data_IF_522817696797
#
_entry.id   IF_522817696797
#
_cell.length_a   1.000
_cell.length_b   1.000
_cell.length_c   1.000
_cell.angle_alpha   90.00
_cell.angle_beta   90.00
_cell.angle_gamma   90.00
#
_symmetry.space_group_name_H-M   'P 1'
#
loop_
_entity.id
_entity.type
_entity.pdbx_description
1 polymer ?
#
# COMPACT_ATOMS: atom_id res chain seq x y z
N UNK A 1 -8.82 13.25 -10.42
CA UNK A 1 -10.01 14.61 -9.96
C UNK A 1 -10.45 15.71 -10.93
N UNK A 2 -12.05 15.74 -10.71
CA UNK A 2 -12.36 16.40 -11.52
C UNK A 2 -13.19 17.45 -10.52
N UNK A 3 -13.36 19.00 -11.25
CA UNK A 3 -13.61 20.03 -10.35
C UNK A 3 -15.10 20.14 -11.17
N UNK A 4 -16.06 20.14 -9.79
CA UNK A 4 -17.56 20.48 -9.81
C UNK A 4 -17.72 21.87 -9.19
N UNK A 5 -19.45 21.95 -9.40
CA UNK A 5 -20.06 23.53 -9.03
C UNK A 5 -20.03 23.23 -7.64
N UNK A 6 -20.02 24.12 -7.15
CA UNK A 6 -20.42 24.90 -5.58
C UNK A 6 -21.35 24.37 -5.23
N UNK A 7 -22.16 24.28 -3.74
CA UNK A 7 -23.28 23.98 -3.51
C UNK A 7 -24.28 25.40 -3.07
N UNK A 8 -23.72 25.85 -2.97
CA UNK A 8 -24.23 27.31 -3.92
C UNK A 8 -25.28 27.49 -4.94
N UNK A 9 -24.76 26.88 -6.03
CA UNK A 9 -25.70 26.85 -6.88
C UNK A 9 -26.65 25.72 -7.45
N UNK A 10 -26.39 24.35 -6.38
CA UNK A 10 -27.28 23.52 -6.01
C UNK A 10 -28.72 23.44 -5.80
N UNK A 11 -29.63 23.08 -7.06
CA UNK A 11 -31.17 23.57 -6.10
C UNK A 11 -31.67 22.32 -4.82
N UNK A 12 -31.09 21.15 -5.30
CA UNK A 12 -31.41 20.15 -4.26
C UNK A 12 -30.15 19.42 -3.04
N UNK A 13 -30.30 19.47 -2.22
CA UNK A 13 -29.06 19.19 -0.85
C UNK A 13 -28.75 17.24 -1.27
N UNK A 14 -27.88 17.01 -2.23
CA UNK A 14 -27.51 15.81 -2.49
C UNK A 14 -26.66 15.31 -1.46
N UNK A 15 -26.72 14.02 -1.13
CA UNK A 15 -25.90 13.42 0.06
C UNK A 15 -23.99 13.96 -0.83
N UNK A 16 -23.25 14.03 0.28
CA UNK A 16 -21.83 14.11 -0.20
C UNK A 16 -21.14 14.56 0.75
N UNK A 17 -19.89 14.29 0.69
CA UNK A 17 -19.07 14.69 1.84
C UNK A 17 -17.59 15.30 1.26
N UNK A 18 -17.10 16.02 2.30
CA UNK A 18 -15.85 16.95 2.16
C UNK A 18 -14.96 16.25 3.29
N UNK A 19 -14.08 15.43 2.25
CA UNK A 19 -12.57 14.93 3.05
C UNK A 19 -11.89 15.99 3.22
N UNK A 20 -11.45 16.15 4.55
CA UNK A 20 -10.41 17.23 5.29
C UNK A 20 -9.38 16.37 4.43
N UNK A 21 -8.22 17.21 4.16
CA UNK A 21 -6.91 16.65 3.75
C UNK A 21 -5.67 17.69 3.95
N UNK A 22 -4.13 17.35 4.04
CA UNK A 22 -3.13 18.19 4.15
C UNK A 22 -2.19 17.35 3.43
N UNK A 23 -1.23 18.13 3.23
CA UNK A 23 -0.19 17.16 2.70
C UNK A 23 0.99 17.10 3.72
N UNK A 24 1.90 15.83 3.96
CA UNK A 24 2.62 15.20 4.51
C UNK A 24 3.87 15.42 3.70
N UNK A 25 4.85 16.40 4.20
CA UNK A 25 6.45 15.98 3.78
C UNK A 25 7.12 14.90 4.44
N UNK A 26 7.38 13.77 3.51
CA UNK A 26 8.25 12.66 3.76
C UNK A 26 9.70 12.83 2.94
N UNK A 27 10.94 13.49 3.43
CA UNK A 27 11.95 13.98 3.35
C UNK A 27 13.17 12.89 2.79
N UNK A 28 12.91 11.76 3.39
CA UNK A 28 13.39 9.85 3.86
C UNK A 28 12.75 9.65 2.35
N UNK A 29 11.65 10.14 1.87
CA UNK A 29 10.94 9.38 0.79
C UNK A 29 11.33 9.47 -0.99
N UNK A 30 12.69 8.41 -1.55
CA UNK A 30 13.20 8.40 -2.45
C UNK A 30 12.30 8.74 -3.91
N UNK A 31 10.65 8.35 -3.40
CA UNK A 31 9.67 8.25 -4.93
C UNK A 31 8.67 9.41 -4.42
N UNK A 32 7.98 9.97 -3.47
CA UNK A 32 7.16 10.61 -3.32
C UNK A 32 7.52 11.84 -1.94
N UNK A 33 8.28 12.71 -2.09
CA UNK A 33 8.42 13.57 -0.97
C UNK A 33 7.15 14.24 -0.26
N UNK A 34 5.94 14.35 -0.81
CA UNK A 34 4.65 15.20 -0.68
C UNK A 34 3.76 13.78 -0.84
N UNK A 35 3.67 13.71 0.48
CA UNK A 35 1.83 12.93 0.53
C UNK A 35 0.74 13.86 1.26
N UNK A 36 -0.24 13.87 0.39
CA UNK A 36 -1.23 14.19 0.83
C UNK A 36 -2.18 13.10 1.45
N UNK A 37 -3.00 13.31 3.16
CA UNK A 37 -3.56 12.52 3.90
C UNK A 37 -4.47 12.49 3.77
N UNK A 38 -6.16 12.04 3.40
CA UNK A 38 -7.24 12.33 3.65
C UNK A 38 -7.58 11.70 4.95
N UNK A 39 -8.22 13.18 5.79
CA UNK A 39 -9.25 12.50 7.07
C UNK A 39 -10.48 11.88 7.27
N UNK A 40 -10.96 10.58 6.37
CA UNK A 40 -12.33 10.36 6.36
C UNK A 40 -12.83 10.08 7.44
N UNK A 41 -11.88 9.90 8.62
CA UNK A 41 -12.77 9.32 10.37
C UNK A 41 -12.85 10.67 11.12
N UNK A 42 -12.89 11.52 10.27
CA UNK A 42 -13.18 12.96 10.78
C UNK A 42 -14.83 13.26 10.84
N UNK A 43 -15.06 13.52 12.30
CA UNK A 43 -16.87 13.39 12.78
C UNK A 43 -17.19 14.63 11.88
N UNK A 44 -18.22 14.24 10.75
CA UNK A 44 -18.86 15.39 10.63
C UNK A 44 -19.87 16.72 11.10
N UNK A 45 -20.55 17.64 11.62
CA UNK A 45 -21.47 18.39 12.01
C UNK A 45 -22.38 17.66 12.69
N UNK A 46 -23.11 16.26 12.16
CA UNK A 46 -23.63 15.29 13.02
C UNK A 46 -23.12 14.53 13.48
N UNK A 47 -21.71 14.44 13.64
CA UNK A 47 -20.93 13.70 14.73
C UNK A 47 -20.69 12.02 14.08
N UNK A 48 -21.17 11.87 12.88
CA UNK A 48 -20.87 11.07 12.59
C UNK A 48 -19.86 11.02 11.20
N UNK A 49 -18.62 10.04 10.88
CA UNK A 49 -17.55 10.00 9.58
C UNK A 49 -18.00 9.43 8.61
N UNK A 50 -17.32 9.94 8.01
CA UNK A 50 -17.80 8.52 6.47
C UNK A 50 -17.08 7.25 6.36
N UNK A 51 -15.90 7.08 7.26
CA UNK A 51 -15.47 5.48 7.51
C UNK A 51 -16.68 5.15 8.61
N UNK A 52 -17.22 5.81 9.46
CA UNK A 52 -18.62 5.14 10.20
C UNK A 52 -19.96 4.66 9.34
N UNK A 53 -19.72 4.64 8.15
CA UNK A 53 -21.18 4.80 7.43
C UNK A 53 -20.36 3.79 5.87
N UNK A 54 -19.61 3.40 5.81
CA UNK A 54 -18.78 2.76 4.82
C UNK A 54 -18.83 0.99 5.43
N UNK A 55 -19.55 0.60 4.12
CA UNK A 55 -19.14 -1.23 4.05
C UNK A 55 -17.48 -1.57 3.76
N UNK A 56 -16.45 -1.59 5.14
CA UNK A 56 -15.13 -1.91 5.15
C UNK A 56 -14.96 -3.71 3.94
N UNK A 57 -16.04 -4.10 4.06
CA UNK A 57 -15.57 -5.41 2.95
C UNK A 57 -14.32 -6.73 4.05
N UNK A 58 -14.71 -7.63 3.77
CA UNK A 58 -13.82 -9.02 4.33
C UNK A 58 -12.75 -8.73 3.97
N UNK A 59 -11.82 -9.65 4.80
CA UNK A 59 -10.29 -9.54 4.69
C UNK A 59 -10.05 -10.62 2.99
N UNK A 60 -9.31 -10.48 2.36
CA UNK A 60 -9.17 -11.14 1.09
C UNK A 60 -8.24 -11.30 1.04
N UNK A 61 -7.13 -11.21 1.41
CA UNK A 61 -5.82 -11.70 1.26
C UNK A 61 -5.08 -12.51 2.18
N UNK A 62 -4.21 -13.13 2.46
CA UNK A 62 -3.43 -14.07 3.50
C UNK A 62 -2.89 -12.92 4.39
N UNK A 63 -2.39 -13.52 5.70
CA UNK A 63 -1.53 -12.70 6.27
C UNK A 63 -0.61 -12.70 6.60
N UNK A 64 0.50 -11.01 6.75
CA UNK A 64 1.65 -11.21 6.18
C UNK A 64 2.75 -11.68 6.59
N UNK A 65 2.16 -12.98 8.13
CA UNK A 65 3.38 -13.46 8.57
C UNK A 65 3.20 -14.88 7.78
N UNK A 66 2.35 -15.60 7.30
CA UNK A 66 1.78 -16.41 6.16
C UNK A 66 2.80 -16.08 4.81
N UNK A 67 2.41 -14.99 4.14
CA UNK A 67 3.18 -14.66 3.28
C UNK A 67 5.13 -14.41 3.20
N UNK A 68 5.39 -13.91 4.19
CA UNK A 68 6.24 -13.78 4.84
C UNK A 68 7.29 -15.55 5.33
N UNK A 69 6.44 -16.49 5.68
CA UNK A 69 6.72 -17.86 6.03
C UNK A 69 7.30 -18.40 4.52
N UNK A 70 5.87 -18.13 3.33
CA UNK A 70 6.26 -18.34 2.21
C UNK A 70 7.44 -18.49 1.50
N UNK A 71 7.51 -16.90 1.17
CA UNK A 71 9.01 -16.17 1.35
C UNK A 71 10.28 -17.01 1.69
N UNK A 72 10.13 -17.22 2.65
CA UNK A 72 11.68 -17.54 2.99
C UNK A 72 11.20 -19.20 2.71
N UNK A 73 11.01 -20.21 2.16
CA UNK A 73 10.78 -21.55 1.44
C UNK A 73 11.52 -21.54 0.47
N UNK A 74 11.27 -20.10 -0.43
CA UNK A 74 12.20 -20.29 -1.94
C UNK A 74 13.13 -19.68 -1.54
N UNK A 75 14.51 -20.25 -2.59
CA UNK A 75 15.58 -20.21 -2.48
C UNK A 75 15.97 -18.82 -3.52
N UNK A 76 15.24 -18.50 -4.24
CA UNK A 76 14.94 -17.24 -4.82
C UNK A 76 13.91 -16.54 -4.85
N UNK A 77 14.31 -15.65 -4.34
CA UNK A 77 12.96 -14.54 -3.87
C UNK A 77 13.21 -13.24 -4.82
N UNK A 78 11.09 -12.29 -5.11
CA UNK A 78 11.10 -12.19 -5.73
C UNK A 78 10.30 -10.79 -5.05
N UNK A 79 10.73 -9.47 -4.53
CA UNK A 79 9.34 -8.55 -4.54
C UNK A 79 9.44 -7.33 -5.52
N UNK A 80 8.56 -6.50 -5.28
CA UNK A 80 8.34 -5.44 -6.15
C UNK A 80 6.53 -5.16 -5.51
N UNK A 81 7.36 -3.50 -5.93
CA UNK A 81 5.44 -2.54 -5.26
C UNK A 81 4.93 -2.01 -6.99
N UNK A 82 3.12 -2.13 -6.33
CA UNK A 82 2.30 -1.60 -7.43
C UNK A 82 2.73 -0.27 -7.06
N UNK A 83 2.22 0.76 -8.03
CA UNK A 83 2.78 2.37 -8.13
C UNK A 83 1.33 2.84 -7.74
N UNK A 84 0.99 3.41 -6.85
CA UNK A 84 -0.14 4.10 -6.57
C UNK A 84 -1.47 3.14 -6.19
N UNK A 85 -1.49 2.03 -6.44
CA UNK A 85 -2.15 1.47 -6.20
C UNK A 85 -3.87 1.68 -5.92
N UNK A 86 -4.26 2.23 -5.22
CA UNK A 86 -5.46 2.92 -5.07
C UNK A 86 -5.46 3.69 -6.11
N UNK A 87 -5.04 4.46 -6.31
CA UNK A 87 -4.80 5.39 -8.09
C UNK A 87 -5.30 4.81 -8.94
N UNK A 88 -5.22 3.44 -9.32
CA UNK A 88 -5.55 2.39 -10.31
C UNK A 88 -6.89 2.03 -10.69
N UNK A 89 -7.62 2.52 -9.46
CA UNK A 89 -9.02 1.89 -9.28
C UNK A 89 -9.97 2.80 -9.30
N UNK A 90 -11.09 3.05 -10.45
CA UNK A 90 -12.02 4.10 -10.52
C UNK A 90 -13.06 3.95 -9.69
N UNK A 91 -13.71 4.81 -8.55
CA UNK A 91 -14.89 4.88 -7.78
C UNK A 91 -16.09 4.81 -8.86
N UNK A 92 -17.33 4.35 -8.72
CA UNK A 92 -18.33 4.90 -9.45
C UNK A 92 -18.88 5.71 -9.23
N UNK A 93 -19.34 6.41 -10.49
CA UNK A 93 -19.53 8.10 -10.98
C UNK A 93 -20.45 8.25 -9.56
N UNK A 94 -21.50 7.53 -9.26
CA UNK A 94 -22.51 7.98 -8.10
C UNK A 94 -22.26 8.28 -7.02
N UNK A 95 -20.87 7.48 -6.29
CA UNK A 95 -20.32 7.22 -5.02
C UNK A 95 -19.41 8.85 -5.05
N UNK A 96 -18.77 8.74 -6.27
CA UNK A 96 -17.88 10.08 -6.31
C UNK A 96 -17.61 11.59 -5.43
N UNK A 97 -19.37 11.68 -5.46
CA UNK A 97 -19.94 12.71 -4.28
C UNK A 97 -19.54 12.89 -3.14
N UNK A 98 -19.02 11.52 -2.79
CA UNK A 98 -18.94 11.07 -0.89
C UNK A 98 -17.24 11.26 -1.13
N UNK A 99 -16.59 11.81 -2.15
CA UNK A 99 -15.25 12.02 -1.88
C UNK A 99 -14.85 13.60 -2.23
N UNK A 100 -15.54 14.45 -1.88
CA UNK A 100 -14.90 15.61 -2.11
C UNK A 100 -13.67 16.32 -1.66
N UNK A 101 -13.55 17.14 -1.97
CA UNK A 101 -12.08 17.92 -1.63
C UNK A 101 -12.74 19.44 -1.89
N UNK A 102 -11.76 20.14 -0.90
CA UNK A 102 -11.75 21.55 -1.21
C UNK A 102 -10.29 21.77 -1.33
N UNK A 103 -10.04 22.65 -2.62
CA UNK A 103 -8.54 22.94 -3.34
C UNK A 103 -8.56 24.26 -3.56
N UNK A 104 -7.09 24.84 -3.56
CA UNK A 104 -7.05 26.35 -4.35
C UNK A 104 -5.39 26.00 -4.46
N UNK A 105 -4.94 26.51 -5.23
CA UNK A 105 -2.99 26.60 -5.33
C UNK A 105 -3.04 27.69 -4.64
N UNK A 106 -3.11 28.82 -4.50
CA UNK A 106 -3.19 30.04 -3.52
C UNK A 106 -3.65 30.62 -2.91
N UNK A 107 -3.85 31.20 -2.07
CA UNK A 107 -4.33 32.20 -0.27
C UNK A 107 -5.35 32.88 -1.64
N UNK A 108 -5.42 33.68 -2.51
CA UNK A 108 -5.51 34.73 -3.40
C UNK A 108 -6.61 33.87 -4.29
N UNK A 109 -6.68 32.86 -4.81
CA UNK A 109 -7.67 32.10 -5.43
C UNK A 109 -8.68 31.66 -5.10
N UNK A 110 -9.71 31.90 -5.56
CA UNK A 110 -11.49 30.89 -4.76
C UNK A 110 -11.20 29.73 -4.65
N UNK A 111 -11.48 29.01 -3.50
CA UNK A 111 -11.82 27.78 -3.39
C UNK A 111 -12.69 26.85 -4.16
N UNK A 112 -11.82 25.65 -4.91
CA UNK A 112 -12.68 25.33 -6.11
C UNK A 112 -12.99 23.58 -5.18
N UNK A 113 -14.28 23.48 -5.47
CA UNK A 113 -14.62 21.74 -5.45
C UNK A 113 -14.43 20.67 -6.53
N UNK A 114 -13.39 19.66 -5.61
CA UNK A 114 -13.38 18.87 -6.91
C UNK A 114 -13.81 17.22 -5.90
N UNK A 115 -14.32 16.32 -7.35
CA UNK A 115 -14.35 15.16 -6.46
C UNK A 115 -13.19 14.08 -7.11
N UNK A 116 -12.56 13.37 -6.13
CA UNK A 116 -11.74 12.10 -6.49
C UNK A 116 -12.73 11.31 -7.09
N UNK A 117 -11.91 10.60 -8.08
CA UNK A 117 -12.23 9.74 -9.19
C UNK A 117 -11.97 8.15 -9.06
N UNK A 118 -11.21 8.19 -7.91
CA UNK A 118 -10.83 6.72 -7.72
C UNK A 118 -10.44 6.58 -6.23
N UNK A 119 -9.97 5.49 -5.73
CA UNK A 119 -9.96 4.72 -4.53
C UNK A 119 -8.77 5.58 -3.80
N UNK A 120 -9.56 6.31 -2.54
CA UNK A 120 -9.15 6.99 -2.01
C UNK A 120 -8.62 6.85 -0.53
N UNK A 121 -7.19 6.52 -0.24
CA UNK A 121 -6.89 5.93 1.27
C UNK A 121 -7.10 7.21 2.09
N UNK A 122 -7.67 6.15 3.43
CA UNK A 122 -7.85 7.08 4.76
C UNK A 122 -9.62 6.65 4.58
N UNK A 123 -10.22 6.00 3.44
CA UNK A 123 -11.20 5.74 3.49
C UNK A 123 -11.39 3.82 4.37
N UNK A 124 -12.29 3.73 4.92
CA UNK A 124 -12.21 2.54 5.73
C UNK A 124 -12.71 1.47 4.62
N UNK A 125 -13.47 1.35 3.23
CA UNK A 125 -13.44 0.22 2.14
C UNK A 125 -12.16 0.50 1.09
N UNK A 126 -11.56 1.22 0.99
CA UNK A 126 -10.32 1.67 0.78
C UNK A 126 -9.46 -0.15 0.43
N UNK A 127 -8.62 -0.78 1.55
CA UNK A 127 -8.24 -1.88 1.55
C UNK A 127 -8.60 -3.08 0.55
N UNK A 128 -10.11 -3.25 1.16
CA UNK A 128 -10.74 -4.33 0.61
C UNK A 128 -10.92 -3.74 -1.41
N UNK A 129 -11.51 -2.95 -1.38
CA UNK A 129 -11.56 -2.19 -2.86
C UNK A 129 -10.27 -2.98 -3.92
N UNK A 130 -9.05 -2.45 -3.34
CA UNK A 130 -8.12 -2.70 -3.58
C UNK A 130 -7.52 -3.89 -3.78
N UNK A 131 -7.53 -4.51 -2.63
CA UNK A 131 -6.87 -5.97 -2.82
C UNK A 131 -8.16 -6.96 -3.34
N UNK A 132 -8.86 -6.66 -3.63
CA UNK A 132 -10.55 -7.66 -4.02
C UNK A 132 -10.38 -7.15 -5.70
N UNK A 133 -9.55 -6.61 -6.07
CA UNK A 133 -9.20 -6.24 -7.39
C UNK A 133 -8.36 -7.15 -8.08
N UNK A 134 -7.26 -7.42 -7.26
CA UNK A 134 -5.84 -8.22 -7.26
C UNK A 134 -6.64 -9.69 -7.18
N UNK A 135 -7.35 -10.16 -6.06
CA UNK A 135 -8.38 -10.94 -6.14
C UNK A 135 -8.91 -11.69 -7.17
N UNK A 136 -9.59 -10.40 -8.00
CA UNK A 136 -10.43 -10.95 -9.07
C UNK A 136 -9.38 -11.28 -10.50
N UNK A 137 -8.37 -10.73 -10.45
CA UNK A 137 -7.81 -11.36 -11.41
C UNK A 137 -6.76 -12.41 -11.14
N UNK A 138 -6.40 -12.79 -10.27
CA UNK A 138 -5.73 -14.13 -9.45
C UNK A 138 -7.52 -15.08 -9.86
N UNK A 139 -8.40 -14.82 -9.92
CA UNK A 139 -9.57 -15.83 -9.91
C UNK A 139 -10.10 -15.83 -11.66
N UNK A 140 -9.92 -14.86 -12.39
CA UNK A 140 -9.69 -14.87 -13.88
C UNK A 140 -8.62 -15.34 -14.57
N UNK A 141 -7.58 -15.54 -13.86
CA UNK A 141 -6.34 -16.30 -14.52
C UNK A 141 -6.01 -17.34 -14.86
N UNK A 142 -5.51 -18.01 -15.95
CA UNK A 142 -5.70 -19.23 -16.35
C UNK A 142 -4.42 -19.73 -16.27
N UNK A 143 -3.36 -19.43 -16.01
CA UNK A 143 -2.39 -20.09 -15.41
C UNK A 143 -2.16 -19.73 -13.94
N UNK A 144 -2.37 -21.29 -13.34
CA UNK A 144 -2.27 -21.84 -12.03
C UNK A 144 -1.27 -21.36 -11.16
N UNK A 145 -0.13 -20.87 -11.55
CA UNK A 145 1.00 -20.39 -11.02
C UNK A 145 1.03 -19.10 -10.79
N UNK A 146 0.99 -18.47 -11.90
CA UNK A 146 0.26 -17.14 -11.81
C UNK A 146 -0.98 -16.70 -10.99
N UNK A 147 -2.14 -17.21 -10.37
CA UNK A 147 -3.46 -17.41 -10.13
C UNK A 147 -2.56 -17.76 -8.72
N UNK A 148 -2.33 -18.47 -8.50
CA UNK A 148 -1.73 -18.62 -6.78
C UNK A 148 -0.64 -17.71 -6.50
N UNK A 149 0.01 -16.66 -6.92
CA UNK A 149 0.50 -15.82 -6.39
C UNK A 149 0.08 -14.74 -6.17
N UNK A 150 -1.21 -14.53 -7.45
CA UNK A 150 -2.02 -13.06 -7.17
C UNK A 150 -2.66 -13.03 -5.92
N UNK A 151 -3.06 -14.88 -5.64
CA UNK A 151 -3.94 -14.96 -4.45
C UNK A 151 -3.62 -14.89 -3.06
N UNK A 152 -2.64 -15.09 -3.45
CA UNK A 152 -1.22 -15.68 -1.86
C UNK A 152 -0.47 -14.43 -1.72
N UNK A 153 0.05 -14.57 -2.24
CA UNK A 153 1.76 -13.23 -2.38
C UNK A 153 1.65 -11.77 -2.14
N UNK A 154 0.64 -11.37 -2.43
CA UNK A 154 0.33 -9.67 -2.14
C UNK A 154 -0.11 -9.24 -0.84
N UNK A 155 0.51 -8.54 -0.42
CA UNK A 155 0.16 -8.08 0.97
C UNK A 155 0.14 -6.24 0.35
N UNK A 156 -1.13 -6.37 0.40
CA UNK A 156 -1.74 -4.75 -0.16
C UNK A 156 -0.89 -4.36 -1.85
N UNK A 157 -0.15 -3.73 -1.59
CA UNK A 157 0.31 -2.89 -2.82
C UNK A 157 2.00 -3.78 -3.19
N UNK A 158 2.57 -4.62 -1.99
CA UNK A 158 3.74 -5.19 -2.66
C UNK A 158 3.64 -6.60 -2.63
N UNK A 159 4.36 -7.30 -3.39
CA UNK A 159 4.61 -8.54 -3.89
C UNK A 159 5.84 -9.37 -3.18
N UNK A 160 5.16 -10.19 -2.57
CA UNK A 160 6.40 -11.00 -1.69
C UNK A 160 6.24 -12.56 -2.21
N UNK A 161 7.07 -12.97 -3.52
CA UNK A 161 6.91 -14.38 -4.20
C UNK A 161 8.34 -14.53 -4.06
N UNK A 162 8.19 -16.06 -4.58
CA UNK A 162 9.92 -16.59 -5.26
C UNK A 162 9.40 -17.93 -5.68
N UNK A 163 10.83 -18.61 -6.04
CA UNK A 163 10.64 -20.17 -6.54
C UNK A 163 11.86 -20.91 -6.17
N UNK A 164 12.06 -21.85 -6.70
CA UNK A 164 13.19 -23.00 -6.13
C UNK A 164 14.31 -22.90 -7.33
N UNK A 165 13.83 -22.43 -8.62
CA UNK A 165 14.93 -22.55 -10.02
C UNK A 165 14.86 -20.70 -10.30
N UNK A 166 15.54 -20.10 -11.25
CA UNK A 166 15.81 -19.05 -12.18
C UNK A 166 14.88 -19.17 -13.11
N UNK A 167 14.69 -20.32 -14.12
CA UNK A 167 13.41 -20.07 -15.01
C UNK A 167 11.70 -19.59 -14.47
N UNK A 168 11.51 -20.85 -13.16
CA UNK A 168 10.35 -20.78 -12.38
C UNK A 168 9.99 -19.24 -12.25
N UNK A 169 11.19 -18.38 -11.41
CA UNK A 169 11.00 -17.19 -10.88
C UNK A 169 10.77 -16.04 -12.03
N UNK A 170 11.53 -16.27 -13.22
CA UNK A 170 11.33 -15.23 -14.48
C UNK A 170 10.21 -15.17 -15.10
N UNK A 171 9.66 -16.53 -14.89
CA UNK A 171 8.01 -17.62 -15.28
C UNK A 171 6.84 -16.52 -14.54
N UNK A 172 7.31 -16.31 -13.33
CA UNK A 172 6.51 -15.49 -12.26
C UNK A 172 6.69 -14.05 -12.44
N UNK A 173 7.43 -13.53 -12.34
CA UNK A 173 8.23 -12.00 -12.70
C UNK A 173 7.53 -11.60 -13.92
N UNK A 174 7.67 -12.11 -15.34
CA UNK A 174 7.13 -11.11 -15.79
C UNK A 174 5.70 -12.11 -16.63
N UNK A 175 5.03 -12.88 -16.08
CA UNK A 175 3.33 -13.09 -16.30
C UNK A 175 3.18 -12.23 -15.28
N UNK A 176 3.29 -11.90 -14.49
CA UNK A 176 2.48 -11.24 -12.78
C UNK A 176 2.55 -9.83 -13.63
N UNK A 177 3.82 -9.35 -13.20
CA UNK A 177 3.83 -7.71 -14.15
C UNK A 177 3.16 -7.48 -15.44
N UNK A 178 2.74 -8.35 -16.32
CA UNK A 178 2.38 -8.59 -17.70
C UNK A 178 0.72 -8.15 -17.31
N UNK A 179 0.30 -9.11 -16.85
CA UNK A 179 -1.06 -9.29 -16.33
C UNK A 179 -1.71 -8.26 -15.45
N UNK A 180 -0.92 -7.46 -14.48
CA UNK A 180 -0.87 -6.56 -13.72
C UNK A 180 -1.04 -5.27 -14.37
N UNK A 181 0.03 -5.32 -15.42
CA UNK A 181 -0.46 -4.02 -15.75
C UNK A 181 -1.56 -3.67 -17.26
N UNK A 182 -1.94 -5.10 -17.26
CA UNK A 182 -2.85 -5.39 -18.42
C UNK A 182 -4.58 -4.68 -17.58
N UNK A 183 -4.02 -4.94 -16.29
CA UNK A 183 -5.57 -4.13 -15.54
C UNK A 183 -5.06 -2.63 -14.25
N UNK A 184 -3.42 -1.83 -15.37
CA UNK A 184 -3.55 -0.92 -14.81
C UNK A 184 -2.56 -0.86 -13.95
N UNK A 185 -2.16 -1.67 -12.86
CA UNK A 185 -1.80 -1.99 -11.60
C UNK A 185 -0.13 -1.93 -12.45
N UNK A 186 0.82 -1.22 -12.27
CA UNK A 186 2.42 -1.20 -12.59
C UNK A 186 3.13 -1.24 -11.97
N UNK A 187 3.88 -2.93 -11.88
CA UNK A 187 4.80 -3.02 -10.97
C UNK A 187 6.23 -2.32 -11.08
N UNK A 188 6.59 -2.04 -9.54
CA UNK A 188 8.31 -1.52 -9.77
C UNK A 188 8.72 -1.57 -8.50
N UNK A 189 10.07 -1.44 -8.59
CA UNK A 189 11.32 -1.30 -7.52
C UNK A 189 11.53 -3.07 -7.17
N UNK A 190 11.51 -3.29 -8.50
CA UNK A 190 11.83 -4.73 -8.00
C UNK A 190 13.29 -5.20 -7.79
N UNK A 191 13.35 -6.60 -6.94
CA UNK A 191 14.45 -7.27 -6.23
C UNK A 191 13.81 -8.56 -6.55
N UNK A 192 15.56 -8.66 -5.99
CA UNK A 192 15.76 -10.25 -5.93
C UNK A 192 17.01 -10.56 -5.47
N UNK A 193 17.25 -12.22 -4.50
CA UNK A 193 18.44 -12.34 -4.74
C UNK A 193 19.37 -12.88 -5.26
N UNK A 194 18.60 -13.00 -6.52
CA UNK A 194 19.32 -13.45 -7.68
C UNK A 194 19.31 -12.29 -8.86
N UNK A 195 20.10 -11.99 -9.17
CA UNK A 195 20.52 -10.63 -10.30
C UNK A 195 20.42 -11.26 -11.45
N UNK A 196 20.50 -12.53 -12.13
CA UNK A 196 20.18 -12.71 -13.07
C UNK A 196 18.66 -13.19 -13.33
N UNK A 197 17.74 -13.13 -12.77
CA UNK A 197 16.65 -13.25 -12.94
C UNK A 197 15.99 -11.89 -12.76
N UNK A 198 16.73 -10.99 -11.96
CA UNK A 198 15.78 -9.96 -12.27
C UNK A 198 16.31 -8.99 -13.27
N UNK A 199 17.46 -9.74 -14.33
CA UNK A 199 17.81 -8.79 -15.11
C UNK A 199 16.96 -9.39 -16.75
N UNK A 200 16.09 -10.42 -16.48
CA UNK A 200 15.37 -10.94 -17.10
C UNK A 200 13.93 -10.25 -17.06
N UNK A 201 13.69 -9.91 -15.80
CA UNK A 201 12.48 -8.94 -15.85
C UNK A 201 12.16 -7.71 -16.00
N UNK A 202 13.25 -7.08 -16.06
CA UNK A 202 13.65 -5.72 -15.76
C UNK A 202 14.66 -5.24 -16.50
N UNK A 203 14.03 -4.32 -17.57
CA UNK A 203 15.42 -3.79 -18.58
C UNK A 203 16.20 -2.25 -17.64
N UNK A 204 17.22 -2.84 -17.77
CA UNK A 204 18.57 -2.68 -17.25
C UNK A 204 19.06 -1.36 -16.37
N UNK A 205 17.54 -0.23 -16.70
CA UNK A 205 17.56 0.93 -15.90
C UNK A 205 17.14 1.24 -14.47
N UNK A 206 17.02 0.16 -13.94
CA UNK A 206 16.38 0.16 -12.55
C UNK A 206 17.47 0.18 -11.60
N UNK A 207 17.83 1.05 -10.79
CA UNK A 207 18.82 0.97 -10.02
C UNK A 207 18.09 0.38 -8.69
N UNK A 208 19.16 -0.88 -8.96
CA UNK A 208 18.97 -1.65 -7.70
C UNK A 208 19.64 -1.12 -6.19
N UNK A 209 18.37 -0.75 -5.66
CA UNK A 209 18.92 -0.09 -3.99
C UNK A 209 18.87 -1.83 -3.14
N UNK A 210 19.76 -1.53 -2.16
CA UNK A 210 20.53 -2.98 -1.51
C UNK A 210 19.32 -3.01 -0.24
N UNK A 211 18.44 -2.60 0.27
CA UNK A 211 17.43 -2.41 1.45
C UNK A 211 16.33 -2.40 1.16
N UNK A 212 15.27 -3.21 1.16
CA UNK A 212 13.40 -2.80 1.20
C UNK A 212 13.36 -2.99 2.34
N UNK A 213 11.95 -1.91 2.28
CA UNK A 213 10.73 -2.18 3.77
C UNK A 213 10.23 -3.15 3.32
N UNK A 214 9.84 -4.15 4.05
CA UNK A 214 8.37 -5.37 3.85
C UNK A 214 7.38 -4.51 4.47
N UNK A 215 7.05 -3.30 5.06
CA UNK A 215 6.01 -3.15 5.51
C UNK A 215 6.62 -1.29 6.37
N UNK A 216 5.54 -0.68 5.38
CA UNK A 216 5.29 0.91 5.64
C UNK A 216 3.74 1.38 5.44
N UNK A 217 2.70 0.82 5.59
CA UNK A 217 1.38 0.84 5.21
C UNK A 217 0.63 0.44 6.91
N UNK A 218 0.81 1.68 7.38
CA UNK A 218 0.04 1.98 9.15
C UNK A 218 -1.02 2.38 8.29
N UNK A 219 -2.44 2.24 9.33
CA UNK A 219 -2.34 2.26 10.86
C UNK A 219 -2.67 0.48 11.64
N UNK A 220 -1.60 0.17 12.12
CA UNK A 220 -1.38 -0.56 13.20
C UNK A 220 0.08 -1.28 13.55
N UNK A 221 0.93 -0.59 13.99
CA UNK A 221 2.19 -0.90 13.86
C UNK A 221 2.40 -1.71 14.38
N UNK A 222 3.03 -3.34 13.28
CA UNK A 222 3.36 -4.30 13.79
C UNK A 222 3.93 -4.56 13.27
N UNK A 223 4.54 -4.77 11.64
CA UNK A 223 5.33 -5.60 11.44
C UNK A 223 6.55 -4.97 10.23
N UNK A 224 6.93 -3.66 10.45
CA UNK A 224 7.83 -3.25 9.56
C UNK A 224 9.60 -3.73 9.96
N UNK A 225 9.75 -4.83 9.21
CA UNK A 225 11.08 -5.91 8.67
C UNK A 225 11.67 -4.83 7.41
N UNK A 226 12.86 -5.19 7.39
CA UNK A 226 13.60 -4.71 6.39
C UNK A 226 14.50 -6.22 5.35
N UNK A 227 14.28 -5.51 3.92
CA UNK A 227 15.28 -7.10 3.89
C UNK A 227 16.62 -6.82 2.68
N UNK A 228 17.52 -7.28 3.02
CA UNK A 228 18.74 -7.31 2.70
C UNK A 228 18.77 -8.43 1.28
N UNK A 229 18.49 -7.59 -0.03
CA UNK A 229 18.35 -9.34 -1.28
C UNK A 229 19.62 -9.45 -1.37
N UNK A 230 21.02 -9.03 -0.92
CA UNK A 230 22.46 -9.45 -1.36
C UNK A 230 22.61 -10.59 -0.20
N UNK A 231 22.50 -10.47 0.90
CA UNK A 231 22.86 -11.61 2.18
C UNK A 231 20.93 -12.76 2.56
N UNK A 232 20.31 -12.18 1.81
CA UNK A 232 19.40 -12.64 1.85
C UNK A 232 18.68 -12.57 3.65
N UNK A 233 18.66 -11.59 4.32
CA UNK A 233 18.57 -11.73 5.37
C UNK A 233 17.47 -10.63 5.69
N UNK A 234 16.43 -11.17 6.72
CA UNK A 234 15.09 -10.12 7.35
C UNK A 234 15.77 -9.05 8.42
N UNK A 235 15.92 -8.47 8.52
CA UNK A 235 16.38 -7.43 9.78
C UNK A 235 14.89 -6.19 10.26
N UNK A 236 15.42 -6.35 11.45
CA UNK A 236 14.29 -5.06 11.80
C UNK A 236 14.61 -3.54 11.81
N UNK A 237 13.92 -3.01 11.63
CA UNK A 237 14.24 -1.70 11.31
C UNK A 237 14.31 -0.56 12.76
N UNK A 238 14.91 -0.59 13.90
CA UNK A 238 15.03 0.13 14.74
C UNK A 238 15.72 1.79 14.70
N UNK A 239 14.62 2.49 14.90
CA UNK A 239 14.67 3.94 14.82
C UNK A 239 16.18 4.35 16.06
N UNK A 240 16.98 5.00 15.36
CA UNK A 240 18.03 5.00 17.13
C UNK A 240 17.38 6.05 17.96
N UNK A 241 17.89 5.71 19.03
CA UNK A 241 17.63 6.51 19.90
C UNK A 241 18.08 7.90 20.41
N UNK A 242 17.16 8.74 20.36
CA UNK A 242 17.83 9.94 20.45
C UNK A 242 18.63 10.05 21.50
N UNK A 243 20.23 10.27 21.23
CA UNK A 243 21.17 10.46 22.48
C UNK A 243 21.07 11.59 23.27
N UNK A 244 20.23 12.20 23.10
CA UNK A 244 20.23 13.60 23.70
C UNK A 244 18.82 13.65 24.33
N UNK A 245 18.55 12.55 24.72
CA UNK A 245 17.06 12.47 25.33
C UNK A 245 17.83 11.09 26.90
N UNK A 246 17.66 11.91 27.70
CA UNK A 246 17.76 10.79 29.39
C UNK A 246 17.01 9.59 28.90
N UNK A 247 17.60 8.33 28.74
CA UNK A 247 17.14 7.04 28.88
C UNK A 247 16.22 6.89 29.95
N UNK A 248 14.78 6.36 29.86
CA UNK A 248 13.62 6.39 30.89
C UNK A 248 13.22 4.80 30.41
N UNK A 249 13.01 4.38 31.36
CA UNK A 249 12.25 2.61 31.10
C UNK A 249 11.17 2.92 30.62
N UNK A 250 10.23 3.94 30.42
CA UNK A 250 9.14 4.21 29.37
C UNK A 250 9.64 4.48 27.97
N UNK A 251 11.15 4.82 27.83
CA UNK A 251 12.02 4.45 26.41
C UNK A 251 12.35 3.34 26.06
N UNK A 252 12.92 2.61 26.96
CA UNK A 252 13.33 1.35 27.11
C UNK A 252 12.09 -0.15 26.88
N UNK A 253 11.30 0.24 27.48
CA UNK A 253 10.03 -0.53 27.79
C UNK A 253 9.27 -0.26 26.09
N UNK A 254 9.28 0.81 25.45
CA UNK A 254 9.06 0.68 24.31
C UNK A 254 9.64 0.59 23.12
N UNK A 255 10.99 0.21 22.78
CA UNK A 255 11.80 -0.30 22.56
C UNK A 255 11.91 -1.83 22.02
N UNK A 256 11.91 -2.02 23.25
CA UNK A 256 11.56 -3.70 23.93
C UNK A 256 10.11 -4.62 23.38
N UNK A 257 9.28 -3.90 23.54
CA UNK A 257 7.89 -3.47 22.76
C UNK A 257 7.74 -3.85 21.39
N UNK A 258 8.65 -2.92 21.02
CA UNK A 258 8.87 -2.56 18.66
C UNK A 258 9.59 -3.56 18.89
N UNK A 259 10.37 -4.55 19.47
CA UNK A 259 10.41 -5.70 19.33
C UNK A 259 10.11 -7.20 19.04
N UNK A 260 9.49 -7.31 20.70
CA UNK A 260 8.52 -8.63 20.96
C UNK A 260 7.44 -8.07 20.23
N UNK A 261 6.06 -7.51 20.56
CA UNK A 261 5.04 -7.53 19.73
C UNK A 261 5.58 -7.59 18.27
N UNK A 262 6.40 -7.80 17.61
CA UNK A 262 6.92 -8.13 16.07
C UNK A 262 6.97 -9.63 16.49
N UNK A 263 7.39 -10.21 17.29
CA UNK A 263 8.35 -11.61 17.50
C UNK A 263 6.68 -12.67 17.59
N UNK A 264 6.03 -11.76 18.66
CA UNK A 264 4.94 -12.51 19.68
C UNK A 264 3.76 -12.49 18.37
N UNK A 265 3.72 -11.09 17.70
CA UNK A 265 2.22 -11.45 16.39
C UNK A 265 2.75 -13.14 15.56
N UNK A 266 3.62 -13.18 15.73
CA UNK A 266 4.09 -14.35 14.66
C UNK A 266 3.79 -15.92 14.96
N UNK A 267 3.50 -15.99 16.31
CA UNK A 267 3.12 -17.06 17.25
C UNK A 267 1.50 -17.51 17.90
N UNK A 268 0.43 -15.83 17.69
CA UNK A 268 -1.15 -16.23 18.10
C UNK A 268 -1.73 -16.15 16.95
N UNK A 269 -1.79 -16.14 15.53
CA UNK A 269 -2.98 -16.29 14.96
C UNK A 269 -2.88 -17.64 14.16
#
# INVERSE_FOLDING_TARGET
MTEVPTVRDAKERELSFYAPHHGVTREDSSTTKLRVVFNCSAKTSNGISFNDIQLVGPRVQDDLFDILIRFRFYKIVLIADIEKMYRQIIVDTEQRKLQKILFRDTPSEPVKVYELNTVTYGTSSAPYLSTRCIKQLSLDCQDPIIADVLGHDFYIDDLVSGGDSPDEVVHIGKNVKDLLASAGFHLRKWRSNDQTVLSEIVDQNCTATNNFEISDNEPSKTLGLGWNHSSDELFFILSQHDTDKPITKRSMLSQIGRIFDRLVSYLHN
#
